data_IF_210589878034
#
_entry.id   IF_210589878034
#
_cell.length_a   1.000
_cell.length_b   1.000
_cell.length_c   1.000
_cell.angle_alpha   90.00
_cell.angle_beta   90.00
_cell.angle_gamma   90.00
#
_symmetry.space_group_name_H-M   'P 1'
#
loop_
_entity.id
_entity.type
_entity.pdbx_description
1 polymer ?
#
# COMPACT_ATOMS: atom_id res chain seq x y z
N UNK A 1 1.14 7.23 -4.87
CA UNK A 1 0.77 5.50 -5.32
C UNK A 1 2.57 5.02 -5.75
N UNK A 2 2.55 3.90 -5.23
CA UNK A 2 3.72 3.08 -6.22
C UNK A 2 3.34 1.87 -6.44
N UNK A 3 4.14 1.46 -7.52
CA UNK A 3 4.25 0.09 -8.39
C UNK A 3 4.87 -0.65 -7.72
N UNK A 4 4.56 -1.76 -6.91
CA UNK A 4 4.93 -3.05 -6.20
C UNK A 4 5.18 -4.06 -6.78
N UNK A 5 6.16 -4.83 -7.29
CA UNK A 5 6.65 -6.42 -8.24
C UNK A 5 6.06 -7.47 -7.47
N UNK A 6 6.74 -7.14 -6.00
CA UNK A 6 6.84 -8.08 -4.93
C UNK A 6 6.84 -7.99 -3.88
N UNK A 7 6.91 -9.07 -2.60
CA UNK A 7 6.82 -8.86 -1.27
C UNK A 7 8.16 -7.60 -0.37
N UNK A 8 9.04 -7.47 -1.47
CA UNK A 8 10.29 -7.20 -0.84
C UNK A 8 10.21 -5.71 -0.82
N UNK A 9 9.46 -5.43 -2.34
CA UNK A 9 8.83 -3.92 -2.15
C UNK A 9 8.37 -3.06 -1.68
N UNK A 10 7.45 -4.10 -1.15
CA UNK A 10 6.02 -3.88 -0.31
C UNK A 10 6.42 -3.83 1.12
N UNK A 11 7.39 -4.90 1.77
CA UNK A 11 7.97 -4.47 3.13
C UNK A 11 8.68 -2.92 3.20
N UNK A 12 9.57 -2.84 2.28
CA UNK A 12 9.84 -1.34 2.31
C UNK A 12 9.28 -0.08 2.09
N UNK A 13 7.88 -0.44 1.07
CA UNK A 13 7.34 0.88 0.92
C UNK A 13 5.99 0.95 2.21
N UNK A 14 5.79 -0.13 2.95
CA UNK A 14 5.42 -0.03 4.17
C UNK A 14 5.43 0.30 5.40
N UNK A 15 6.40 0.04 5.31
CA UNK A 15 7.42 0.50 7.00
C UNK A 15 8.10 1.77 6.80
N UNK A 16 8.51 2.57 5.40
CA UNK A 16 9.21 3.63 5.31
C UNK A 16 7.83 4.87 4.49
N UNK A 17 7.03 4.57 3.82
CA UNK A 17 5.78 5.35 3.00
C UNK A 17 4.85 5.13 3.92
N UNK A 18 4.39 5.04 4.42
CA UNK A 18 2.95 4.60 4.90
C UNK A 18 3.17 4.62 6.45
N UNK A 19 3.65 3.80 7.35
CA UNK A 19 4.02 3.87 8.87
C UNK A 19 5.04 4.95 9.27
N UNK A 20 5.82 5.57 8.36
CA UNK A 20 6.28 7.03 8.62
C UNK A 20 8.01 6.37 9.57
N UNK A 21 7.96 4.67 9.37
CA UNK A 21 9.15 4.02 10.54
C UNK A 21 10.53 4.30 10.01
N UNK A 22 11.44 5.64 10.16
CA UNK A 22 12.51 5.60 9.39
C UNK A 22 13.30 5.54 10.77
N UNK A 23 14.84 6.48 11.03
CA UNK A 23 15.98 6.06 12.21
C UNK A 23 15.53 7.44 12.82
N UNK A 24 15.08 8.19 12.57
CA UNK A 24 14.40 9.99 13.61
C UNK A 24 13.17 9.13 14.19
N UNK A 25 12.22 8.37 13.34
CA UNK A 25 10.91 7.72 14.38
C UNK A 25 10.87 6.56 14.24
N UNK A 26 11.41 5.99 15.40
CA UNK A 26 11.33 4.48 15.58
C UNK A 26 10.20 3.86 16.09
N UNK A 27 10.12 3.05 15.82
CA UNK A 27 8.28 2.36 16.11
C UNK A 27 8.36 2.49 17.53
N UNK A 28 7.08 2.45 17.98
CA UNK A 28 6.42 2.12 19.30
C UNK A 28 6.03 0.96 19.26
N UNK A 29 5.90 -0.14 18.69
CA UNK A 29 5.98 -1.16 18.41
C UNK A 29 6.50 -2.47 18.83
N UNK A 30 6.31 -3.50 18.97
CA UNK A 30 7.32 -4.48 19.60
C UNK A 30 7.50 -5.27 18.04
N UNK A 31 8.92 -5.40 17.80
CA UNK A 31 9.13 -6.13 16.59
C UNK A 31 8.13 -7.13 15.76
N UNK A 32 7.74 -8.32 16.51
CA UNK A 32 6.62 -9.40 16.36
C UNK A 32 5.32 -7.85 16.37
N UNK A 33 5.04 -7.45 16.89
CA UNK A 33 3.19 -6.87 16.56
C UNK A 33 3.63 -5.80 15.14
N UNK A 34 4.80 -4.76 15.13
CA UNK A 34 4.95 -4.51 13.66
C UNK A 34 5.03 -5.64 12.50
N UNK A 35 5.22 -6.49 12.48
CA UNK A 35 5.38 -7.85 11.56
C UNK A 35 4.45 -8.48 11.17
N UNK A 36 3.18 -8.47 12.47
CA UNK A 36 2.14 -8.54 12.39
C UNK A 36 1.09 -8.18 11.34
N UNK A 37 1.37 -6.63 11.47
CA UNK A 37 0.98 -5.05 11.45
C UNK A 37 0.99 -4.99 9.77
N UNK A 38 1.89 -5.88 9.13
CA UNK A 38 2.70 -5.39 7.71
C UNK A 38 1.86 -6.78 7.25
N UNK A 39 2.23 -8.01 7.72
CA UNK A 39 1.10 -8.94 6.95
C UNK A 39 -0.09 -8.51 6.79
N UNK A 40 -0.83 -8.39 8.07
CA UNK A 40 -2.18 -7.87 7.82
C UNK A 40 -2.44 -7.07 6.56
N UNK A 41 -2.09 -5.93 6.85
CA UNK A 41 -1.57 -5.04 5.53
C UNK A 41 -1.31 -5.64 4.37
N UNK A 42 -1.02 -6.96 3.98
CA UNK A 42 -0.22 -7.29 3.07
C UNK A 42 -1.44 -6.97 1.63
N UNK A 43 -1.10 -6.74 0.35
CA UNK A 43 -1.63 -6.97 -0.84
C UNK A 43 -2.18 -8.72 -1.44
N UNK A 44 -2.95 -8.95 -1.87
CA UNK A 44 -3.47 -9.54 -1.99
C UNK A 44 -2.53 -10.43 -3.16
N UNK A 45 -1.83 -9.70 -4.21
CA UNK A 45 -1.15 -10.35 -5.22
C UNK A 45 -0.10 -9.01 -5.79
N UNK A 46 0.74 -9.63 -6.24
CA UNK A 46 1.56 -8.96 -7.27
C UNK A 46 1.50 -8.80 -8.47
N UNK A 47 2.09 -7.78 -9.81
CA UNK A 47 1.97 -6.39 -9.11
C UNK A 47 0.72 -6.16 -8.97
N UNK A 48 0.65 -5.22 -7.64
CA UNK A 48 0.21 -4.08 -7.72
C UNK A 48 0.50 -2.66 -7.84
N UNK A 49 -0.78 -1.47 -7.85
CA UNK A 49 -0.35 -0.17 -7.35
C UNK A 49 -1.05 -0.06 -5.68
N UNK A 50 0.11 0.74 -4.62
CA UNK A 50 -0.66 0.96 -3.49
C UNK A 50 -0.83 2.23 -3.52
N UNK A 51 -1.62 3.10 -2.78
CA UNK A 51 -1.65 4.09 -2.74
C UNK A 51 -2.21 4.48 -1.28
N UNK A 52 -1.79 5.79 -0.47
CA UNK A 52 -2.00 6.18 0.86
C UNK A 52 -3.05 6.92 0.03
N UNK A 53 -4.23 6.27 0.68
CA UNK A 53 -5.55 7.98 0.99
C UNK A 53 -6.32 8.10 2.38
N UNK A 54 -6.53 9.65 1.82
CA UNK A 54 -6.87 10.42 3.46
C UNK A 54 -8.54 9.57 3.47
N UNK A 55 -9.09 9.50 4.40
CA UNK A 55 -10.17 9.15 5.11
C UNK A 55 -11.13 10.27 4.60
N UNK A 56 -12.23 10.14 4.76
CA UNK A 56 -13.40 11.06 4.28
C UNK A 56 -13.50 12.17 5.74
N UNK A 57 -12.83 13.19 6.25
CA UNK A 57 -13.14 13.94 6.83
C UNK A 57 -12.08 14.38 8.06
N UNK A 58 -11.14 15.71 8.19
CA UNK A 58 -10.48 15.59 9.10
C UNK A 58 -9.77 15.40 10.02
N UNK A 59 -10.66 14.54 10.46
CA UNK A 59 -9.79 13.03 11.80
C UNK A 59 -9.92 11.78 11.21
N UNK A 60 -10.04 11.34 10.00
CA UNK A 60 -10.13 10.08 9.85
C UNK A 60 -8.63 9.73 9.55
N UNK A 61 -8.07 8.25 9.95
CA UNK A 61 -6.92 8.01 9.48
C UNK A 61 -6.81 7.79 7.86
N UNK A 62 -5.29 7.84 7.65
CA UNK A 62 -4.99 7.41 6.37
C UNK A 62 -5.32 5.81 6.47
N UNK A 63 -5.13 5.63 4.97
CA UNK A 63 -5.62 4.12 5.08
C UNK A 63 -4.70 3.57 3.62
N UNK A 64 -4.32 2.23 3.31
CA UNK A 64 -3.49 1.73 1.98
C UNK A 64 -4.67 1.23 0.86
N UNK A 65 -4.91 1.67 -0.19
CA UNK A 65 -5.72 0.59 -0.93
C UNK A 65 -4.64 0.40 -2.15
N UNK A 66 -5.05 -1.05 -2.34
CA UNK A 66 -3.80 -1.46 -3.72
C UNK A 66 -5.16 -1.96 -5.07
N UNK A 67 -4.66 -1.33 -5.64
CA UNK A 67 -4.81 -1.17 -7.59
C UNK A 67 -4.65 -2.57 -8.21
N UNK A 68 -5.29 -3.72 -8.22
CA UNK A 68 -4.64 -4.79 -9.34
C UNK A 68 -4.88 -4.43 -10.42
N UNK A 69 -3.94 -5.75 -11.36
CA UNK A 69 -4.16 -5.52 -12.80
C UNK A 69 -5.33 -5.55 -13.35
N UNK A 70 -6.47 -6.47 -13.14
CA UNK A 70 -8.04 -6.20 -13.23
C UNK A 70 -8.73 -5.24 -13.43
N UNK A 71 -8.08 -4.19 -12.15
CA UNK A 71 -9.17 -3.12 -12.18
C UNK A 71 -8.22 -2.23 -13.60
N UNK A 72 -6.64 -1.99 -13.64
CA UNK A 72 -6.22 -1.38 -14.63
C UNK A 72 -6.84 -1.81 -16.07
N UNK A 73 -6.81 -2.64 -16.04
CA UNK A 73 -7.35 -3.54 -16.97
C UNK A 73 -8.77 -3.45 -17.34
N UNK A 74 -9.56 -3.15 -16.94
CA UNK A 74 -11.17 -2.50 -16.94
C UNK A 74 -10.68 -0.81 -17.05
N UNK A 75 -10.28 0.02 -16.19
CA UNK A 75 -10.15 1.16 -16.58
C UNK A 75 -9.90 1.26 -17.69
N UNK A 76 -8.61 0.47 -18.18
CA UNK A 76 -8.21 1.12 -19.72
C UNK A 76 -8.93 1.23 -20.85
N UNK A 77 -10.10 -0.41 -20.76
CA UNK A 77 -11.02 0.00 -22.06
C UNK A 77 -11.93 0.79 -21.83
N UNK A 78 -12.49 0.85 -20.56
CA UNK A 78 -13.12 2.20 -20.48
C UNK A 78 -12.73 3.01 -20.99
N UNK A 79 -11.30 3.62 -21.02
CA UNK A 79 -10.82 4.90 -21.68
C UNK A 79 -10.22 4.60 -23.15
N UNK A 80 -10.39 3.17 -23.62
CA UNK A 80 -10.71 3.18 -25.23
C UNK A 80 -8.56 2.46 -25.13
N UNK A 81 -7.61 2.83 -24.06
CA UNK A 81 -6.70 2.64 -24.38
C UNK A 81 -6.34 1.12 -24.91
N UNK A 82 -7.04 -0.22 -24.25
CA UNK A 82 -7.05 -1.44 -25.15
C UNK A 82 -8.19 -2.07 -25.26
N UNK A 83 -8.28 -2.83 -26.25
CA UNK A 83 -9.81 -3.36 -27.35
C UNK A 83 -10.40 -4.37 -25.94
#
# INVERSE_FOLDING_TARGET
>A
MKLLNNEFEYREWIVKGYLHLDEEFPSVFEPDELEREILRQAPKEFPCLAQIVEGEGGYSLQSVQFIYRSQIEEWAKLLGIVN
#
